data_IF_588100812811
#
_entry.id   IF_588100812811
#
_cell.length_a   1.000
_cell.length_b   1.000
_cell.length_c   1.000
_cell.angle_alpha   90.00
_cell.angle_beta   90.00
_cell.angle_gamma   90.00
#
_symmetry.space_group_name_H-M   'P 1'
#
loop_
_entity.id
_entity.type
_entity.pdbx_description
1 polymer ?
#
# COMPACT_ATOMS: atom_id res chain seq x y z
N UNK A 1 51.38 -77.86 -28.37
CA UNK A 1 50.45 -77.51 -29.55
C UNK A 1 49.40 -77.00 -28.57
N UNK A 2 49.08 -75.65 -28.33
CA UNK A 2 48.30 -74.88 -27.39
C UNK A 2 46.79 -74.79 -28.59
N UNK A 3 46.03 -74.74 -28.18
CA UNK A 3 44.16 -75.29 -28.89
C UNK A 3 43.74 -73.71 -28.22
N UNK A 4 43.62 -72.64 -29.40
CA UNK A 4 43.18 -71.31 -29.18
C UNK A 4 41.68 -71.85 -29.43
N UNK A 5 40.73 -72.50 -28.29
CA UNK A 5 38.93 -72.24 -28.71
C UNK A 5 38.85 -71.27 -27.54
N UNK A 6 37.53 -70.77 -28.34
CA UNK A 6 36.62 -70.23 -27.30
C UNK A 6 35.86 -71.11 -26.43
N UNK A 7 35.62 -70.59 -25.36
CA UNK A 7 34.73 -71.60 -23.92
C UNK A 7 33.25 -70.71 -24.36
N UNK A 8 32.17 -72.17 -25.04
CA UNK A 8 30.97 -72.06 -25.30
C UNK A 8 30.05 -72.73 -24.32
N UNK A 9 29.15 -71.52 -23.35
CA UNK A 9 28.61 -72.05 -22.29
C UNK A 9 27.09 -72.21 -23.57
N UNK A 10 26.17 -73.37 -23.20
CA UNK A 10 24.88 -73.13 -23.76
C UNK A 10 23.69 -73.30 -22.51
N UNK A 11 23.87 -73.62 -21.74
CA UNK A 11 23.14 -73.94 -20.46
C UNK A 11 23.40 -73.15 -19.33
N UNK A 12 23.55 -71.97 -19.84
CA UNK A 12 23.82 -71.41 -18.32
C UNK A 12 25.53 -71.46 -17.35
N UNK A 13 26.21 -70.52 -16.82
CA UNK A 13 26.99 -70.24 -15.32
C UNK A 13 26.42 -70.12 -14.30
N UNK A 14 27.20 -71.21 -13.22
CA UNK A 14 26.54 -70.73 -12.22
C UNK A 14 28.35 -70.48 -11.13
N UNK A 15 28.74 -69.52 -10.99
CA UNK A 15 29.87 -69.23 -10.09
C UNK A 15 29.63 -69.01 -8.64
N UNK A 16 29.97 -70.17 -8.00
CA UNK A 16 29.59 -69.94 -6.41
C UNK A 16 28.05 -70.06 -6.05
N UNK A 17 27.24 -70.62 -5.24
CA UNK A 17 25.83 -70.79 -5.07
C UNK A 17 25.05 -69.31 -5.63
N UNK A 18 25.84 -68.08 -5.04
CA UNK A 18 24.89 -67.12 -5.55
C UNK A 18 25.80 -65.78 -6.09
N UNK A 19 27.05 -66.11 -6.88
CA UNK A 19 27.72 -64.73 -6.59
C UNK A 19 27.59 -64.49 -8.15
N UNK A 20 27.49 -65.40 -8.94
CA UNK A 20 26.91 -65.32 -10.49
C UNK A 20 26.13 -66.53 -10.95
N UNK A 21 24.96 -66.29 -11.32
CA UNK A 21 24.10 -66.89 -11.83
C UNK A 21 23.38 -66.96 -12.72
N UNK A 22 23.66 -67.21 -14.02
CA UNK A 22 23.22 -66.63 -15.24
C UNK A 22 22.31 -68.07 -16.06
N UNK A 23 21.41 -67.72 -16.06
CA UNK A 23 20.24 -68.95 -16.81
C UNK A 23 19.96 -68.95 -18.01
N UNK A 24 20.01 -70.12 -19.37
CA UNK A 24 19.22 -70.38 -20.04
C UNK A 24 17.54 -70.24 -19.94
N UNK A 25 17.58 -71.11 -18.72
CA UNK A 25 15.85 -71.23 -18.83
C UNK A 25 15.04 -70.01 -18.57
N UNK A 26 15.87 -69.18 -17.81
CA UNK A 26 14.79 -67.78 -17.51
C UNK A 26 15.53 -66.36 -18.60
N UNK A 27 16.62 -66.46 -19.30
CA UNK A 27 17.48 -65.36 -19.84
C UNK A 27 17.54 -64.44 -19.09
N UNK A 28 18.22 -64.83 -17.92
CA UNK A 28 18.69 -63.35 -16.32
C UNK A 28 19.59 -64.16 -16.00
N UNK A 29 20.70 -63.14 -15.60
CA UNK A 29 21.38 -62.82 -15.17
C UNK A 29 21.36 -62.19 -13.63
N UNK A 30 21.93 -63.28 -12.84
CA UNK A 30 21.93 -62.99 -11.20
C UNK A 30 23.10 -62.62 -10.28
N UNK A 31 23.20 -61.76 -9.86
CA UNK A 31 24.72 -61.08 -9.00
C UNK A 31 24.16 -61.32 -7.34
N UNK A 32 24.64 -61.62 -6.58
CA UNK A 32 24.08 -62.77 -5.06
C UNK A 32 22.61 -63.34 -5.16
N UNK A 33 21.98 -63.71 -5.88
CA UNK A 33 21.08 -64.34 -6.40
C UNK A 33 20.95 -65.48 -6.73
N UNK A 34 20.60 -66.73 -7.07
CA UNK A 34 19.72 -67.61 -7.91
C UNK A 34 18.63 -67.63 -8.34
N UNK A 35 17.48 -66.57 -8.03
CA UNK A 35 16.08 -66.79 -8.48
C UNK A 35 16.09 -64.64 -8.64
N UNK A 36 16.81 -64.25 -9.99
CA UNK A 36 16.53 -63.50 -10.15
C UNK A 36 15.30 -62.86 -10.86
N UNK A 37 14.73 -61.92 -10.51
CA UNK A 37 13.36 -60.84 -10.56
C UNK A 37 13.57 -60.50 -11.57
N UNK A 38 14.26 -59.40 -12.15
CA UNK A 38 14.32 -58.70 -13.33
C UNK A 38 15.62 -59.38 -14.24
N UNK A 39 15.98 -58.63 -15.57
CA UNK A 39 17.19 -59.90 -16.20
C UNK A 39 18.38 -59.14 -16.26
N UNK A 40 18.56 -58.33 -15.45
CA UNK A 40 20.02 -58.03 -14.66
C UNK A 40 19.45 -57.82 -13.01
N UNK A 41 19.66 -58.50 -12.00
CA UNK A 41 19.47 -58.89 -10.85
C UNK A 41 20.66 -58.79 -9.74
N UNK A 42 20.65 -57.59 -8.80
CA UNK A 42 21.80 -57.61 -8.19
C UNK A 42 21.49 -57.24 -6.52
N UNK A 43 21.51 -58.25 -5.76
CA UNK A 43 21.12 -58.46 -4.72
C UNK A 43 22.35 -58.15 -3.72
N UNK A 44 22.30 -56.85 -3.43
CA UNK A 44 23.43 -55.76 -3.14
C UNK A 44 23.33 -54.78 -3.66
N UNK A 45 24.68 -54.11 -3.32
CA UNK A 45 25.08 -52.35 -3.91
C UNK A 45 25.52 -52.37 -5.48
N UNK A 46 25.15 -51.58 -6.02
CA UNK A 46 25.62 -51.15 -7.83
C UNK A 46 26.98 -50.27 -7.74
N UNK A 47 28.10 -50.11 -7.85
CA UNK A 47 28.92 -49.41 -7.62
C UNK A 47 29.55 -49.12 -9.13
N UNK A 48 29.32 -48.20 -9.55
CA UNK A 48 29.22 -47.51 -10.76
C UNK A 48 30.09 -45.88 -11.17
N UNK A 49 30.82 -45.52 -11.93
CA UNK A 49 31.01 -44.48 -12.09
C UNK A 49 29.78 -43.51 -12.85
N UNK A 50 29.34 -44.26 -13.72
CA UNK A 50 27.92 -43.63 -14.29
C UNK A 50 27.13 -44.84 -14.52
N UNK A 51 25.73 -44.00 -14.78
CA UNK A 51 24.43 -45.58 -14.75
C UNK A 51 23.76 -44.47 -15.81
N UNK A 52 23.48 -44.96 -16.74
CA UNK A 52 22.89 -44.45 -17.86
C UNK A 52 21.39 -45.16 -18.39
N UNK A 53 20.10 -44.78 -18.17
CA UNK A 53 19.13 -45.22 -18.31
C UNK A 53 18.39 -44.56 -19.15
N UNK A 54 18.20 -45.08 -20.24
CA UNK A 54 17.20 -44.34 -21.38
C UNK A 54 16.00 -44.41 -21.47
N UNK A 55 15.14 -45.01 -20.09
CA UNK A 55 13.78 -45.07 -20.00
C UNK A 55 13.56 -44.77 -18.40
N UNK A 56 12.48 -44.95 -17.90
CA UNK A 56 12.11 -44.53 -16.30
C UNK A 56 13.17 -45.31 -15.29
N UNK A 57 13.60 -44.78 -14.20
CA UNK A 57 13.47 -45.38 -12.86
C UNK A 57 12.90 -45.18 -12.02
N UNK A 58 12.85 -46.74 -11.52
CA UNK A 58 11.76 -46.96 -10.44
C UNK A 58 12.76 -47.43 -8.93
N UNK A 59 12.56 -46.35 -7.97
CA UNK A 59 13.04 -46.71 -6.76
C UNK A 59 12.19 -47.14 -5.53
N UNK A 60 12.14 -48.27 -4.70
CA UNK A 60 11.04 -48.61 -3.86
C UNK A 60 11.49 -47.90 -2.60
N UNK A 61 13.07 -47.38 -2.70
CA UNK A 61 13.31 -46.87 -1.51
C UNK A 61 14.04 -45.39 -1.46
N UNK A 62 14.38 -44.62 -0.75
CA UNK A 62 14.53 -43.22 -0.90
C UNK A 62 16.07 -42.92 -2.32
N UNK A 63 15.91 -41.83 -2.74
CA UNK A 63 16.93 -41.71 -3.56
C UNK A 63 18.26 -40.56 -3.35
N UNK A 64 19.36 -40.76 -2.71
CA UNK A 64 20.06 -39.77 -1.88
C UNK A 64 20.92 -39.33 -3.03
N UNK A 65 21.48 -38.19 -3.07
CA UNK A 65 22.50 -37.23 -3.54
C UNK A 65 23.53 -36.67 -2.89
N UNK A 66 24.82 -37.47 -2.24
CA UNK A 66 25.68 -36.73 -1.59
C UNK A 66 25.64 -37.67 0.05
N UNK A 67 26.70 -37.87 1.00
CA UNK A 67 26.54 -37.91 2.17
C UNK A 67 25.56 -37.65 3.06
N UNK A 68 25.03 -38.10 4.31
CA UNK A 68 24.24 -37.40 5.30
C UNK A 68 23.90 -36.24 5.57
N UNK A 69 22.64 -35.60 5.15
CA UNK A 69 22.75 -33.91 4.73
C UNK A 69 22.52 -33.66 3.41
N UNK A 70 22.05 -34.16 2.63
CA UNK A 70 22.39 -34.59 1.76
C UNK A 70 22.43 -33.07 0.17
N UNK A 71 22.89 -32.96 -0.83
CA UNK A 71 22.52 -32.11 -1.94
C UNK A 71 20.97 -32.20 -2.59
N UNK A 72 20.24 -33.41 -2.60
CA UNK A 72 19.13 -33.64 -3.18
C UNK A 72 18.92 -35.05 -2.76
N UNK A 73 17.91 -34.78 -2.22
CA UNK A 73 17.05 -36.31 -1.33
C UNK A 73 15.72 -36.19 -1.81
N UNK A 74 15.36 -37.51 -2.11
CA UNK A 74 13.46 -37.97 -2.00
C UNK A 74 13.52 -39.04 -0.99
N UNK A 75 12.38 -38.93 -0.03
CA UNK A 75 12.40 -39.82 1.05
C UNK A 75 10.66 -40.78 0.36
N UNK A 76 10.86 -41.96 0.47
CA UNK A 76 10.10 -43.07 0.27
C UNK A 76 8.95 -43.23 1.39
N UNK A 77 9.51 -43.10 2.62
CA UNK A 77 8.25 -42.59 3.50
C UNK A 77 7.62 -41.64 3.88
N UNK A 78 8.08 -40.15 3.50
CA UNK A 78 7.61 -39.00 3.58
C UNK A 78 6.84 -38.35 2.51
N UNK A 79 7.15 -38.69 0.86
CA UNK A 79 6.98 -38.16 0.07
C UNK A 79 7.62 -36.70 0.08
N UNK A 80 8.76 -36.27 0.44
CA UNK A 80 9.07 -34.87 0.47
C UNK A 80 10.66 -35.32 -0.54
N UNK A 81 11.11 -34.01 -0.80
CA UNK A 81 12.05 -33.21 -1.81
C UNK A 81 12.54 -32.57 -0.70
N UNK A 82 13.79 -32.93 -0.53
CA UNK A 82 15.02 -32.14 0.01
C UNK A 82 16.02 -31.66 -0.61
N UNK A 83 16.24 -30.36 -0.84
CA UNK A 83 17.97 -29.84 -1.61
C UNK A 83 18.26 -29.07 -0.49
N UNK A 84 19.74 -29.84 -0.27
CA UNK A 84 20.56 -29.42 1.33
C UNK A 84 19.83 -29.89 2.33
N UNK A 85 18.98 -30.77 2.56
CA UNK A 85 18.54 -31.55 3.66
C UNK A 85 18.41 -32.80 3.28
N UNK A 86 18.31 -33.66 3.98
CA UNK A 86 18.46 -35.47 4.19
C UNK A 86 16.80 -35.07 4.93
N UNK A 87 16.56 -34.65 5.25
CA UNK A 87 15.25 -34.46 7.05
C UNK A 87 14.37 -33.74 6.60
N UNK A 88 13.55 -33.28 5.29
CA UNK A 88 12.94 -32.52 4.97
C UNK A 88 11.62 -31.79 5.90
N UNK A 89 11.07 -30.78 6.23
CA UNK A 89 10.35 -30.51 7.02
C UNK A 89 8.53 -30.16 6.22
N UNK A 90 8.85 -29.72 4.86
CA UNK A 90 7.96 -29.47 3.83
C UNK A 90 8.31 -30.44 2.80
N UNK A 91 7.19 -30.67 1.72
CA UNK A 91 6.87 -31.58 0.74
C UNK A 91 8.06 -31.18 -0.60
N UNK A 92 8.57 -29.72 -0.77
CA UNK A 92 9.54 -29.40 -1.30
C UNK A 92 10.47 -28.62 0.22
N UNK A 93 11.77 -28.56 0.41
CA UNK A 93 12.11 -28.23 1.70
C UNK A 93 13.66 -28.02 0.75
N UNK A 94 13.61 -26.57 0.41
CA UNK A 94 14.86 -26.33 -0.05
C UNK A 94 16.08 -25.65 0.89
N UNK A 95 17.20 -25.93 1.45
CA UNK A 95 17.92 -25.59 2.37
C UNK A 95 19.42 -24.52 1.66
N UNK A 96 19.91 -23.80 1.91
CA UNK A 96 20.96 -23.14 1.73
C UNK A 96 21.97 -23.25 3.25
N UNK A 97 23.05 -22.83 2.95
CA UNK A 97 24.25 -22.97 4.33
C UNK A 97 23.79 -21.29 4.44
N UNK A 98 23.26 -20.98 5.56
CA UNK A 98 22.78 -19.45 6.20
C UNK A 98 23.65 -18.60 5.77
N UNK A 99 24.28 -18.00 4.90
CA UNK A 99 25.11 -17.15 5.01
C UNK A 99 24.21 -15.48 3.89
N UNK A 100 24.45 -14.23 4.79
CA UNK A 100 23.83 -13.51 4.50
C UNK A 100 24.46 -13.37 2.65
N UNK A 101 23.76 -13.12 1.43
CA UNK A 101 23.64 -13.15 0.30
C UNK A 101 23.81 -14.43 -0.98
N UNK A 102 23.41 -15.63 -0.33
CA UNK A 102 23.25 -16.76 -1.20
C UNK A 102 21.77 -16.82 -1.60
N UNK A 103 21.26 -17.12 -2.57
CA UNK A 103 19.80 -17.11 -3.30
C UNK A 103 19.77 -19.08 -2.99
N UNK A 104 18.89 -18.93 -1.69
CA UNK A 104 18.02 -20.71 -2.17
C UNK A 104 17.22 -21.22 -3.29
N UNK A 105 16.34 -20.00 -3.60
CA UNK A 105 15.97 -20.75 -5.16
C UNK A 105 16.07 -19.40 -5.82
N UNK A 106 16.08 -20.11 -7.05
CA UNK A 106 16.05 -18.63 -8.48
C UNK A 106 15.25 -19.26 -9.49
N UNK A 107 14.41 -18.93 -10.04
CA UNK A 107 13.37 -18.99 -11.43
C UNK A 107 13.39 -18.02 -12.38
N UNK A 108 13.91 -18.79 -12.92
CA UNK A 108 14.35 -17.49 -14.30
C UNK A 108 12.74 -17.98 -15.26
N UNK A 109 12.02 -16.98 -15.34
CA UNK A 109 10.67 -16.90 -15.68
C UNK A 109 9.63 -16.96 -14.90
N UNK A 110 8.80 -17.08 -14.88
CA UNK A 110 7.15 -16.74 -14.36
C UNK A 110 7.05 -18.18 -13.01
N UNK A 111 7.06 -17.10 -11.95
CA UNK A 111 6.48 -18.23 -11.01
C UNK A 111 5.04 -17.87 -10.34
N UNK A 112 3.72 -18.36 -10.42
CA UNK A 112 2.75 -18.76 -9.99
C UNK A 112 2.18 -18.94 -8.46
N UNK A 113 1.85 -19.20 -7.63
CA UNK A 113 1.69 -19.20 -6.45
C UNK A 113 -0.02 -19.34 -6.21
N UNK A 114 -0.59 -20.06 -5.56
CA UNK A 114 -1.90 -19.70 -5.40
C UNK A 114 -2.27 -19.50 -3.95
N UNK A 115 -1.47 -20.05 -3.27
CA UNK A 115 -1.36 -19.92 -1.45
C UNK A 115 -1.24 -18.71 -1.26
N UNK A 116 -0.33 -18.45 0.07
CA UNK A 116 0.29 -17.98 0.95
C UNK A 116 1.56 -17.73 0.45
N UNK A 117 2.33 -16.47 0.71
CA UNK A 117 3.55 -16.03 0.56
C UNK A 117 4.07 -15.29 2.13
N UNK A 118 4.55 -16.26 3.08
CA UNK A 118 5.28 -15.57 4.28
C UNK A 118 6.89 -15.71 3.99
N UNK A 119 7.31 -14.66 4.08
CA UNK A 119 8.70 -13.99 3.76
C UNK A 119 8.54 -12.71 4.64
N UNK A 120 10.22 -12.30 4.97
CA UNK A 120 10.91 -10.99 5.69
C UNK A 120 10.77 -9.93 4.90
N UNK A 121 11.57 -10.33 4.07
CA UNK A 121 11.97 -8.85 3.03
C UNK A 121 11.08 -9.30 1.64
N UNK A 122 10.37 -8.42 0.73
CA UNK A 122 10.10 -8.44 -0.99
C UNK A 122 10.43 -7.30 -1.49
N UNK A 123 11.13 -7.77 -2.60
CA UNK A 123 11.33 -6.03 -3.70
C UNK A 123 10.82 -6.92 -4.71
N UNK A 124 10.11 -5.53 -5.56
CA UNK A 124 9.63 -5.86 -6.58
C UNK A 124 9.86 -4.25 -7.59
N UNK A 125 10.25 -4.75 -8.84
CA UNK A 125 10.55 -3.70 -9.69
C UNK A 125 9.23 -3.02 -10.23
N UNK A 126 8.25 -4.07 -10.65
CA UNK A 126 6.69 -3.61 -10.66
C UNK A 126 5.94 -4.43 -9.92
N UNK A 127 4.96 -3.88 -9.80
CA UNK A 127 3.99 -5.00 -8.96
C UNK A 127 2.50 -4.22 -8.92
N UNK A 128 1.66 -5.40 -10.02
CA UNK A 128 0.08 -5.01 -10.38
C UNK A 128 -0.21 -5.95 -8.99
N UNK A 129 -0.89 -4.74 -7.85
CA UNK A 129 -2.03 -5.50 -6.91
C UNK A 129 -3.26 -5.22 -6.51
N UNK A 130 -3.90 -6.39 -6.77
CA UNK A 130 -5.77 -6.39 -6.66
C UNK A 130 -6.23 -5.43 -5.58
N UNK A 131 -5.77 -6.05 -4.69
CA UNK A 131 -6.16 -5.79 -3.05
C UNK A 131 -4.59 -5.71 -2.17
N UNK A 132 -4.25 -4.51 -1.42
CA UNK A 132 -3.42 -4.36 -0.56
C UNK A 132 -3.88 -4.14 1.07
N UNK A 133 -3.68 -5.13 2.17
CA UNK A 133 -4.06 -4.91 3.55
C UNK A 133 -2.97 -4.73 3.79
N UNK A 134 -2.33 -3.89 4.67
CA UNK A 134 -1.38 -3.49 5.50
C UNK A 134 -1.76 -3.39 7.12
N UNK A 135 -1.93 -4.23 7.71
CA UNK A 135 -2.09 -4.23 9.21
C UNK A 135 -1.12 -3.20 10.22
N UNK A 136 0.34 -2.99 9.54
CA UNK A 136 0.98 -1.82 10.37
C UNK A 136 1.42 -0.94 10.09
N UNK A 137 1.77 -0.28 10.56
CA UNK A 137 2.74 1.28 10.11
C UNK A 137 3.37 1.06 8.15
N UNK A 138 2.48 2.06 7.20
CA UNK A 138 3.71 1.64 5.87
C UNK A 138 3.76 3.26 5.95
N UNK A 139 4.96 3.54 4.86
CA UNK A 139 5.73 4.56 4.32
C UNK A 139 6.02 4.29 2.81
N UNK A 140 5.06 5.29 2.17
CA UNK A 140 5.26 5.75 0.80
C UNK A 140 5.93 6.52 0.64
N UNK A 141 7.09 6.75 -0.44
CA UNK A 141 8.49 7.28 -0.59
C UNK A 141 7.88 7.67 -2.18
N UNK A 142 7.95 9.44 -1.95
CA UNK A 142 7.57 9.65 -3.65
C UNK A 142 6.21 9.90 -3.11
N UNK A 143 5.62 10.09 -4.87
CA UNK A 143 4.48 10.42 -5.63
C UNK A 143 2.95 9.00 -4.59
N UNK A 144 2.24 9.87 -3.66
CA UNK A 144 0.67 8.92 -4.25
C UNK A 144 -0.25 9.48 -4.58
N UNK A 145 -0.83 9.02 -5.24
CA UNK A 145 -1.86 9.35 -6.18
C UNK A 145 -2.88 8.15 -5.98
N UNK A 146 -4.54 8.28 -5.88
CA UNK A 146 -5.71 7.64 -5.44
C UNK A 146 -6.12 8.26 -6.82
N UNK A 147 -6.88 6.91 -7.79
CA UNK A 147 -7.94 7.27 -8.45
C UNK A 147 -9.14 7.36 -7.97
N UNK A 148 -9.28 7.11 -6.87
CA UNK A 148 -10.70 7.86 -5.99
C UNK A 148 -10.57 8.49 -4.94
N UNK A 149 -11.24 8.39 -3.85
CA UNK A 149 -11.06 8.95 -2.40
C UNK A 149 -10.05 8.20 -1.67
N UNK A 150 -9.72 9.31 -0.79
CA UNK A 150 -8.63 8.98 0.33
C UNK A 150 -9.57 9.21 1.77
N UNK A 151 -9.44 8.23 2.25
CA UNK A 151 -10.61 7.66 3.47
C UNK A 151 -9.52 8.10 4.38
N UNK A 152 -9.50 8.61 5.41
CA UNK A 152 -8.73 8.84 6.94
C UNK A 152 -9.42 8.34 8.19
N UNK A 153 -9.42 7.49 8.53
CA UNK A 153 -9.98 7.05 10.17
C UNK A 153 -10.32 7.67 11.11
N UNK A 154 -8.71 8.63 11.20
CA UNK A 154 -8.16 9.69 12.20
C UNK A 154 -8.49 11.16 11.06
N UNK A 155 -7.24 11.78 12.36
CA UNK A 155 -6.92 13.18 11.52
C UNK A 155 -6.00 12.82 10.18
N UNK A 156 -5.81 13.76 9.61
CA UNK A 156 -5.18 14.17 8.05
C UNK A 156 -3.96 15.17 9.12
N UNK A 157 -2.63 14.74 8.79
CA UNK A 157 -1.98 15.99 9.22
C UNK A 157 -0.43 15.70 7.98
N UNK A 158 -0.71 17.16 7.35
CA UNK A 158 -0.13 17.80 6.40
C UNK A 158 1.23 18.78 6.74
N UNK A 159 2.46 18.53 6.61
CA UNK A 159 3.28 19.79 6.68
C UNK A 159 3.28 20.78 6.41
N UNK A 160 2.90 20.91 4.93
CA UNK A 160 2.78 21.68 4.15
C UNK A 160 1.91 22.61 3.61
N UNK A 161 1.58 23.27 2.82
CA UNK A 161 0.41 23.01 2.11
C UNK A 161 -0.44 22.22 1.42
N UNK A 162 -1.89 22.81 1.42
CA UNK A 162 -3.13 21.78 0.89
C UNK A 162 -3.21 22.94 -0.39
N UNK A 163 -4.12 22.52 -1.23
CA UNK A 163 -4.26 23.24 -2.32
C UNK A 163 -6.39 22.27 -2.08
N UNK A 164 -7.19 22.75 -2.59
CA UNK A 164 -8.90 22.33 -2.56
C UNK A 164 -9.09 22.84 -3.67
N UNK A 165 -9.59 22.44 -4.76
CA UNK A 165 -11.25 22.98 -5.36
C UNK A 165 -11.88 23.75 -4.23
N UNK A 166 -12.66 22.59 -3.49
CA UNK A 166 -13.74 22.82 -2.43
C UNK A 166 -13.27 22.25 -1.23
N UNK A 167 -13.89 22.83 -0.27
CA UNK A 167 -14.13 22.20 1.03
C UNK A 167 -15.28 22.21 1.58
N UNK A 168 -15.81 21.01 2.16
CA UNK A 168 -17.15 20.88 2.46
C UNK A 168 -16.80 20.27 4.13
N UNK A 169 -17.02 21.06 5.08
CA UNK A 169 -16.73 20.12 6.56
C UNK A 169 -17.66 21.03 7.29
N UNK A 170 -17.64 20.69 8.66
CA UNK A 170 -18.57 21.04 9.66
C UNK A 170 -17.51 22.07 10.07
N UNK A 171 -16.36 22.60 10.67
CA UNK A 171 -15.76 23.30 10.78
C UNK A 171 -14.29 23.85 10.03
N UNK A 172 -14.33 25.10 9.76
CA UNK A 172 -12.72 25.51 9.56
C UNK A 172 -12.32 26.45 10.69
N UNK A 173 -10.71 26.10 11.31
CA UNK A 173 -10.33 26.70 12.37
C UNK A 173 -9.05 27.17 11.40
N UNK A 174 -8.93 27.98 11.53
CA UNK A 174 -7.53 28.88 10.26
C UNK A 174 -6.62 30.26 11.50
N UNK A 175 -6.23 29.49 12.23
CA UNK A 175 -5.05 30.23 13.19
C UNK A 175 -4.13 31.76 12.70
N UNK A 176 -4.14 31.48 11.26
CA UNK A 176 -3.25 32.45 10.28
C UNK A 176 -4.52 33.53 9.91
N UNK A 177 -4.29 34.24 9.05
CA UNK A 177 -5.20 34.94 7.61
C UNK A 177 -5.94 33.75 7.00
N UNK A 178 -7.19 33.86 6.82
CA UNK A 178 -8.16 33.59 5.80
C UNK A 178 -8.15 34.78 4.68
N UNK A 179 -8.03 34.52 3.93
CA UNK A 179 -8.27 35.01 2.74
C UNK A 179 -9.83 34.76 1.77
N UNK A 180 -10.90 35.33 2.31
CA UNK A 180 -12.44 34.85 1.86
C UNK A 180 -13.07 35.54 1.19
N UNK A 181 -13.22 35.55 -0.61
CA UNK A 181 -13.73 36.08 -1.14
C UNK A 181 -15.15 36.53 -1.04
N UNK A 182 -15.82 35.48 -0.72
CA UNK A 182 -17.79 35.96 0.02
C UNK A 182 -17.94 35.53 1.31
N UNK A 183 -18.60 35.74 2.02
CA UNK A 183 -18.76 35.08 3.24
C UNK A 183 -20.51 35.64 3.08
N UNK A 184 -21.15 34.56 2.88
CA UNK A 184 -22.49 33.92 3.11
C UNK A 184 -22.65 33.19 4.24
N UNK A 185 -22.95 34.11 5.28
CA UNK A 185 -23.44 34.04 6.84
C UNK A 185 -23.82 35.11 7.28
N UNK A 186 -24.99 34.02 8.23
CA UNK A 186 -25.86 35.10 9.16
C UNK A 186 -25.21 35.88 10.39
N UNK A 187 -23.86 35.89 10.49
CA UNK A 187 -23.43 36.28 11.28
C UNK A 187 -21.77 36.37 11.21
N UNK A 188 -21.08 37.33 11.31
CA UNK A 188 -19.88 37.62 11.36
C UNK A 188 -19.18 37.94 13.15
N UNK A 189 -18.46 36.69 13.12
CA UNK A 189 -17.73 37.05 14.74
C UNK A 189 -16.23 37.27 14.63
N UNK A 190 -16.11 38.43 14.76
CA UNK A 190 -14.15 39.32 14.55
C UNK A 190 -14.76 40.78 15.35
N UNK A 191 -13.20 41.16 15.12
CA UNK A 191 -12.87 42.55 15.58
C UNK A 191 -13.53 43.76 14.46
N UNK A 192 -13.15 43.14 12.84
CA UNK A 192 -14.58 43.91 12.13
C UNK A 192 -13.70 45.04 11.84
N UNK A 193 -12.43 45.65 12.53
CA UNK A 193 -11.62 46.67 12.57
C UNK A 193 -11.38 47.53 11.07
N UNK A 194 -11.44 46.41 10.08
CA UNK A 194 -10.50 46.34 8.92
C UNK A 194 -11.81 46.47 7.69
N UNK A 195 -12.77 46.36 8.27
CA UNK A 195 -14.60 46.05 7.42
C UNK A 195 -14.62 47.71 6.96
N UNK A 196 -14.54 47.56 5.32
CA UNK A 196 -14.86 49.17 4.60
C UNK A 196 -16.28 49.17 4.22
N UNK A 197 -16.52 50.21 3.82
CA UNK A 197 -18.41 49.81 2.68
C UNK A 197 -19.57 49.13 4.05
N UNK A 198 -19.20 49.04 5.24
CA UNK A 198 -19.66 48.72 6.28
C UNK A 198 -19.82 49.61 7.78
N UNK A 199 -20.88 49.63 8.67
CA UNK A 199 -20.40 50.70 9.83
C UNK A 199 -19.99 49.59 11.09
N UNK A 200 -18.78 49.56 11.13
CA UNK A 200 -18.08 48.72 12.31
C UNK A 200 -18.09 49.00 13.66
N UNK A 201 -18.39 50.22 13.76
CA UNK A 201 -18.55 50.95 15.19
C UNK A 201 -19.87 50.56 15.59
N UNK A 202 -20.67 49.84 15.13
CA UNK A 202 -21.85 49.97 16.12
C UNK A 202 -22.80 49.02 16.93
N UNK A 203 -22.66 49.54 17.53
CA UNK A 203 -22.84 48.45 18.62
C UNK A 203 -24.40 48.18 18.78
N UNK A 204 -25.40 49.31 18.30
CA UNK A 204 -26.94 49.13 18.34
C UNK A 204 -26.98 50.53 17.58
N UNK A 205 -28.56 50.37 16.82
CA UNK A 205 -29.55 51.24 16.45
C UNK A 205 -28.92 52.67 15.97
N UNK A 206 -28.49 53.40 14.85
CA UNK A 206 -28.29 54.13 14.63
C UNK A 206 -29.50 55.93 14.92
N UNK A 207 -29.21 56.32 16.56
CA UNK A 207 -30.25 56.67 16.55
C UNK A 207 -30.62 58.35 16.33
N UNK A 208 -31.34 58.65 15.88
CA UNK A 208 -31.93 60.77 15.93
C UNK A 208 -32.93 61.02 16.55
N UNK A 209 -32.43 61.79 17.52
CA UNK A 209 -32.61 62.39 18.84
C UNK A 209 -33.56 63.62 18.22
N UNK A 210 -34.09 64.40 18.80
CA UNK A 210 -34.71 65.85 18.95
C UNK A 210 -34.96 66.18 20.64
N UNK A 211 -34.12 67.13 20.75
CA UNK A 211 -33.95 67.77 22.08
C UNK A 211 -34.26 66.85 23.32
N UNK A 212 -33.47 65.91 23.06
CA UNK A 212 -33.08 65.16 23.87
C UNK A 212 -33.98 63.93 23.86
N UNK A 213 -34.97 63.69 23.07
CA UNK A 213 -35.79 62.56 23.15
C UNK A 213 -35.77 61.95 22.10
N UNK A 214 -35.73 59.87 22.31
CA UNK A 214 -35.15 59.60 20.70
C UNK A 214 -36.55 59.05 20.08
N UNK A 215 -36.42 59.86 18.88
CA UNK A 215 -37.37 59.59 17.61
C UNK A 215 -37.36 58.67 17.10
N UNK A 216 -36.18 57.75 16.63
CA UNK A 216 -36.21 55.92 15.96
C UNK A 216 -34.92 55.90 15.63
N UNK A 217 -34.15 55.06 15.16
CA UNK A 217 -33.21 54.36 15.02
C UNK A 217 -33.09 53.86 13.91
N UNK A 218 -31.94 53.30 13.35
CA UNK A 218 -31.26 52.76 12.15
C UNK A 218 -31.54 53.71 10.78
N UNK A 219 -31.53 54.70 10.15
CA UNK A 219 -31.46 55.66 9.12
C UNK A 219 -30.97 55.29 8.54
N UNK A 220 -30.85 54.81 7.03
CA UNK A 220 -29.78 54.08 6.12
C UNK A 220 -29.38 55.54 5.62
N UNK A 221 -30.23 56.65 5.36
CA UNK A 221 -30.28 57.71 4.24
C UNK A 221 -31.18 59.26 5.57
N UNK A 222 -30.12 59.91 5.52
CA UNK A 222 -30.54 61.40 6.27
C UNK A 222 -31.11 62.29 5.29
N UNK A 223 -32.06 62.65 4.70
CA UNK A 223 -32.14 63.69 3.88
C UNK A 223 -32.96 65.06 4.47
N UNK A 224 -32.19 66.20 4.33
CA UNK A 224 -32.75 67.18 4.40
C UNK A 224 -33.32 67.98 3.93
N UNK A 225 -34.46 68.29 3.62
CA UNK A 225 -35.09 69.25 2.59
C UNK A 225 -35.44 70.10 2.89
N UNK A 226 -34.83 71.46 2.17
CA UNK A 226 -35.07 72.88 2.28
C UNK A 226 -33.64 73.22 3.18
N UNK A 227 -33.79 74.92 2.43
CA UNK A 227 -32.01 75.75 2.69
C UNK A 227 -32.75 76.32 4.23
N UNK A 228 -30.86 76.57 4.67
CA UNK A 228 -31.35 77.13 6.20
C UNK A 228 -30.86 76.15 6.94
N UNK A 229 -31.01 74.66 7.31
CA UNK A 229 -30.48 74.31 8.46
C UNK A 229 -28.79 74.09 8.75
N UNK A 230 -28.39 74.55 9.76
CA UNK A 230 -26.87 74.51 10.23
C UNK A 230 -26.61 73.08 10.18
N UNK A 231 -25.23 72.68 10.20
CA UNK A 231 -25.30 71.44 10.86
C UNK A 231 -23.56 71.91 11.92
N UNK A 232 -24.52 71.99 13.33
CA UNK A 232 -23.26 71.92 13.88
C UNK A 232 -22.76 70.36 14.54
N UNK A 233 -21.31 70.00 14.81
CA UNK A 233 -20.75 69.38 14.99
C UNK A 233 -19.59 69.66 16.24
N UNK A 234 -20.57 68.71 16.95
CA UNK A 234 -19.50 68.61 18.53
C UNK A 234 -18.95 67.29 19.11
N UNK A 235 -17.50 66.94 18.88
CA UNK A 235 -17.10 65.92 19.41
C UNK A 235 -17.20 64.47 18.12
N UNK A 236 -18.05 63.85 19.22
CA UNK A 236 -18.67 62.37 17.92
C UNK A 236 -20.26 62.92 17.66
N UNK A 237 -21.26 63.95 18.03
CA UNK A 237 -22.31 64.35 17.55
C UNK A 237 -22.59 65.21 16.53
N UNK A 238 -23.08 65.01 16.00
CA UNK A 238 -23.68 66.23 14.11
C UNK A 238 -24.96 66.31 14.74
N UNK A 239 -24.89 67.92 14.83
CA UNK A 239 -26.42 68.33 15.05
C UNK A 239 -27.15 69.19 13.93
N UNK A 240 -27.92 68.60 13.59
CA UNK A 240 -28.52 69.21 12.66
C UNK A 240 -29.61 69.95 12.82
N UNK A 241 -29.60 71.93 12.70
CA UNK A 241 -30.53 72.20 13.78
C UNK A 241 -31.58 72.85 12.01
N UNK A 242 -33.01 72.76 12.02
CA UNK A 242 -33.96 72.80 11.20
C UNK A 242 -34.37 74.33 11.41
N UNK A 243 -34.55 75.09 10.75
CA UNK A 243 -34.80 76.37 10.41
C UNK A 243 -36.31 76.85 11.40
N UNK A 244 -36.43 77.66 12.24
CA UNK A 244 -37.83 77.58 12.70
C UNK A 244 -39.24 77.55 11.73
N UNK A 245 -39.86 76.83 12.20
CA UNK A 245 -41.19 76.62 11.38
C UNK A 245 -41.70 78.06 10.60
N UNK A 246 -41.87 78.16 9.21
CA UNK A 246 -42.57 79.12 8.38
C UNK A 246 -40.95 79.74 8.01
N UNK A 247 -39.69 79.67 8.15
CA UNK A 247 -38.79 80.80 7.88
C UNK A 247 -38.44 80.27 6.47
N UNK A 248 -38.69 80.60 4.81
CA UNK A 248 -38.20 80.39 4.05
C UNK A 248 -37.08 81.45 3.57
N UNK A 249 -36.16 80.77 3.24
CA UNK A 249 -34.49 82.06 2.86
C UNK A 249 -35.22 82.47 1.60
N UNK A 250 -36.19 82.01 0.83
CA UNK A 250 -36.19 82.74 -0.69
C UNK A 250 -36.95 83.43 -0.64
N UNK A 251 -36.96 84.75 0.60
CA UNK A 251 -37.95 85.61 0.09
C UNK A 251 -36.77 87.29 1.14
N UNK A 252 -36.01 87.38 0.51
CA UNK A 252 -35.29 88.91 1.18
C UNK A 252 -36.04 89.33 0.25
N UNK A 253 -37.62 89.81 0.58
CA UNK A 253 -38.58 91.41 0.67
C UNK A 253 -37.12 92.53 1.00
N UNK A 254 -36.41 92.60 0.39
CA UNK A 254 -35.89 94.17 0.37
C UNK A 254 -36.60 95.18 -0.10
N UNK A 255 -37.27 95.65 1.64
CA UNK A 255 -37.98 96.78 1.58
C UNK A 255 -36.84 97.85 1.82
N UNK A 256 -36.90 98.64 0.87
CA UNK A 256 -36.10 100.55 1.00
C UNK A 256 -35.94 100.72 2.29
#
# INVERSE_FOLDING_TARGET
MAVNKNFVVKNGIEVSTDLIHATSSTNKVGIGSTIPGYLLDVSGTLGATDVLVSGATTLTQDLQVGTSGSIFYVSDSSNAVGVGTSSPAYLLDVRSSVSTGQTALYVEGDVRITGDINVDDIHFDDANIDQLYVAGLSTFVGLVTTSGDLYVGGDLYVKDDITYDEVNGRNLNISGIATIGIVTGATYYGDGSNLTGVSTSFTGSIGIQSGGTLIGTGITMLNIAGGGSTVAASSNVATIQLPPAGVSIGMVIALS
#
